data_IF_822761417423
#
_entry.id   IF_822761417423
#
_cell.length_a   1.000
_cell.length_b   1.000
_cell.length_c   1.000
_cell.angle_alpha   90.00
_cell.angle_beta   90.00
_cell.angle_gamma   90.00
#
_symmetry.space_group_name_H-M   'P 1'
#
loop_
_entity.id
_entity.type
_entity.pdbx_description
1 polymer ?
#
# COMPACT_ATOMS: atom_id res chain seq x y z
N UNK A 1 -12.90 -25.99 -8.68
CA UNK A 1 -11.94 -25.34 -7.93
C UNK A 1 -11.28 -24.78 -9.83
N UNK A 2 -11.71 -23.74 -9.35
CA UNK A 2 -11.58 -22.55 -10.54
C UNK A 2 -9.95 -22.15 -10.92
N UNK A 3 -9.39 -22.43 -11.59
CA UNK A 3 -7.77 -22.30 -12.15
C UNK A 3 -7.55 -20.77 -11.98
N UNK A 4 -6.87 -20.35 -10.96
CA UNK A 4 -6.23 -18.95 -11.41
C UNK A 4 -5.28 -18.52 -12.56
N UNK A 5 -6.02 -17.42 -13.29
CA UNK A 5 -5.32 -16.78 -14.58
C UNK A 5 -4.20 -16.70 -14.33
N UNK A 6 -2.99 -16.94 -14.89
CA UNK A 6 -0.85 -16.69 -15.18
C UNK A 6 -1.31 -15.41 -14.73
N UNK A 7 -1.86 -14.35 -15.35
CA UNK A 7 -1.51 -12.67 -14.91
C UNK A 7 -2.06 -12.63 -13.41
N UNK A 8 -3.11 -13.17 -12.79
CA UNK A 8 -3.38 -13.24 -11.41
C UNK A 8 -2.82 -13.46 -10.76
N UNK A 9 -1.94 -14.67 -11.04
CA UNK A 9 -0.94 -15.15 -10.22
C UNK A 9 0.77 -14.73 -9.79
N UNK A 10 0.44 -13.18 -11.02
CA UNK A 10 1.71 -12.75 -10.78
C UNK A 10 1.59 -11.73 -10.24
N UNK A 11 0.02 -11.19 -10.29
CA UNK A 11 0.30 -9.94 -9.28
C UNK A 11 -0.25 -10.37 -8.01
N UNK A 12 -0.64 -11.66 -7.35
CA UNK A 12 -0.63 -11.87 -6.16
C UNK A 12 0.72 -12.05 -5.75
N UNK A 13 1.78 -12.71 -6.90
CA UNK A 13 3.00 -12.73 -5.86
C UNK A 13 4.20 -11.65 -5.60
N UNK A 14 3.62 -10.52 -6.60
CA UNK A 14 4.22 -9.11 -6.33
C UNK A 14 3.53 -8.56 -5.89
N UNK A 15 2.63 -8.75 -5.08
CA UNK A 15 1.62 -8.16 -3.75
C UNK A 15 2.58 -8.89 -2.35
N UNK A 16 2.75 -10.10 -3.06
CA UNK A 16 3.09 -10.89 -1.45
C UNK A 16 4.76 -10.54 -1.29
N UNK A 17 5.25 -10.37 -2.38
CA UNK A 17 6.91 -10.20 -2.53
C UNK A 17 7.73 -8.35 -2.28
N UNK A 18 6.72 -7.72 -1.14
CA UNK A 18 7.40 -6.67 -0.24
C UNK A 18 7.04 -6.32 0.93
N UNK A 19 5.70 -7.08 1.13
CA UNK A 19 5.22 -6.69 2.73
C UNK A 19 4.71 -7.42 3.63
N UNK A 20 4.86 -8.92 2.79
CA UNK A 20 4.56 -9.89 3.80
C UNK A 20 2.93 -10.45 3.87
N UNK A 21 1.94 -9.51 3.71
CA UNK A 21 0.69 -9.60 3.75
C UNK A 21 -0.06 -10.66 3.01
N UNK A 22 -0.74 -11.50 3.52
CA UNK A 22 -1.35 -12.08 2.89
C UNK A 22 -2.69 -11.90 2.56
N UNK A 23 -3.57 -11.37 1.63
CA UNK A 23 -4.87 -10.66 0.89
C UNK A 23 -5.47 -11.57 0.38
N UNK A 24 -6.80 -11.31 0.31
CA UNK A 24 -7.60 -12.20 0.09
C UNK A 24 -8.15 -11.88 -1.79
N UNK A 25 -8.14 -13.07 -2.61
CA UNK A 25 -8.25 -12.62 -3.92
C UNK A 25 -10.04 -11.61 -3.96
N UNK A 26 -10.81 -11.89 -3.51
CA UNK A 26 -12.39 -10.97 -3.18
C UNK A 26 -12.08 -9.40 -2.94
N UNK A 27 -11.12 -8.92 -2.13
CA UNK A 27 -10.79 -7.85 -1.99
C UNK A 27 -10.00 -6.67 -3.42
N UNK A 28 -10.00 -7.87 -4.43
CA UNK A 28 -9.64 -6.95 -5.32
C UNK A 28 -10.43 -6.62 -6.29
N UNK A 29 -11.86 -6.23 -5.72
CA UNK A 29 -12.21 -4.68 -6.42
C UNK A 29 -11.06 -4.05 -6.88
N UNK A 30 -10.46 -3.50 -7.37
CA UNK A 30 -9.48 -2.38 -7.97
C UNK A 30 -8.98 -1.37 -6.82
N UNK A 31 -8.09 -2.13 -5.87
CA UNK A 31 -7.80 -1.22 -4.62
C UNK A 31 -6.21 -0.87 -4.15
N UNK A 32 -6.13 0.22 -5.06
CA UNK A 32 -4.59 0.90 -4.80
C UNK A 32 -4.10 0.51 -3.80
N UNK A 33 -3.45 -0.23 -2.63
CA UNK A 33 -2.74 -0.13 -1.30
C UNK A 33 -1.44 0.57 -1.58
N UNK A 34 -1.02 1.58 -0.88
CA UNK A 34 0.41 2.10 -0.93
C UNK A 34 0.73 2.22 0.97
N UNK A 35 1.88 1.45 0.95
CA UNK A 35 2.17 1.64 2.47
C UNK A 35 3.15 2.26 2.97
N UNK A 36 3.82 3.11 3.07
CA UNK A 36 5.04 4.12 3.66
C UNK A 36 5.29 4.25 5.01
N UNK A 37 6.53 3.11 5.12
CA UNK A 37 7.00 2.88 6.46
C UNK A 37 7.98 4.52 6.90
N UNK A 38 7.56 4.54 8.29
CA UNK A 38 8.35 5.43 9.20
C UNK A 38 8.92 5.28 9.93
N UNK A 39 9.89 5.93 10.71
CA UNK A 39 10.27 5.78 11.73
C UNK A 39 9.88 6.68 12.83
N UNK A 40 10.33 6.40 14.64
CA UNK A 40 9.74 7.50 15.35
C UNK A 40 10.03 9.03 15.08
N UNK A 41 11.20 9.55 14.29
CA UNK A 41 10.96 11.20 14.05
C UNK A 41 10.10 11.65 12.92
N UNK A 42 9.61 10.77 12.58
CA UNK A 42 8.97 10.50 11.70
C UNK A 42 9.33 10.38 9.19
N UNK A 43 10.56 9.87 10.00
CA UNK A 43 11.16 9.54 8.29
C UNK A 43 10.83 8.62 7.87
N UNK A 44 10.79 8.70 6.34
CA UNK A 44 10.31 7.57 5.71
C UNK A 44 11.29 6.54 5.65
N UNK A 45 11.09 5.36 5.54
CA UNK A 45 12.23 4.22 5.75
C UNK A 45 12.35 3.59 4.54
N UNK A 46 11.48 3.43 3.66
CA UNK A 46 11.96 2.66 2.25
C UNK A 46 10.76 3.66 1.59
N UNK A 47 11.75 3.08 -0.11
CA UNK A 47 10.94 3.12 -1.28
C UNK A 47 11.21 4.39 -1.91
N UNK A 48 10.66 5.87 -2.48
CA UNK A 48 11.06 6.75 -3.36
C UNK A 48 10.60 7.71 -2.62
N UNK A 49 10.03 7.51 -1.50
CA UNK A 49 9.95 8.72 -0.81
C UNK A 49 11.16 9.06 0.69
N UNK A 50 11.97 7.56 0.70
CA UNK A 50 13.22 7.50 1.52
C UNK A 50 14.06 8.76 1.94
N UNK A 51 13.43 9.14 3.43
CA UNK A 51 14.53 9.76 4.14
C UNK A 51 13.42 11.15 4.32
N UNK A 52 12.09 11.22 3.42
CA UNK A 52 11.33 12.78 3.74
C UNK A 52 10.29 12.70 5.04
N UNK A 53 10.09 13.68 5.08
CA UNK A 53 8.81 13.71 6.37
C UNK A 53 7.79 13.05 5.36
N UNK A 54 7.56 12.14 6.62
CA UNK A 54 5.93 11.03 6.29
C UNK A 54 4.79 11.69 5.85
N UNK A 55 4.76 13.28 6.34
CA UNK A 55 3.27 13.78 6.18
C UNK A 55 3.53 14.87 5.08
N UNK A 56 4.89 15.24 4.53
CA UNK A 56 4.98 15.49 2.71
C UNK A 56 4.91 14.04 2.15
N UNK A 57 5.77 13.25 2.51
CA UNK A 57 5.50 11.87 1.64
C UNK A 57 3.98 11.23 1.52
N UNK A 58 3.38 11.24 2.18
CA UNK A 58 1.91 11.07 2.47
C UNK A 58 1.14 12.11 1.57
N UNK A 59 1.24 13.48 1.50
CA UNK A 59 0.15 14.12 1.11
C UNK A 59 1.01 14.52 -0.80
N UNK A 60 2.23 13.88 -0.89
CA UNK A 60 2.11 13.66 -2.83
C UNK A 60 1.88 12.33 -3.04
N UNK A 61 1.88 11.39 -2.42
CA UNK A 61 0.86 10.35 -2.87
C UNK A 61 -0.20 10.15 -2.80
N UNK A 62 -0.69 10.98 -1.66
CA UNK A 62 -2.60 11.27 -2.10
C UNK A 62 -2.41 11.66 -3.30
N UNK A 63 -1.97 12.90 -3.57
CA UNK A 63 -2.34 14.05 -4.64
C UNK A 63 -1.88 12.93 -6.24
N UNK A 64 -1.22 11.90 -6.36
CA UNK A 64 -0.43 10.98 -6.94
C UNK A 64 -1.98 10.19 -7.35
N UNK A 65 -2.53 9.55 -6.15
CA UNK A 65 -3.29 8.38 -6.36
C UNK A 65 -4.85 9.01 -6.77
N UNK A 66 -4.87 10.44 -6.60
CA UNK A 66 -6.21 11.02 -6.52
C UNK A 66 -6.52 11.39 -8.28
N UNK A 67 -5.07 10.87 -8.83
CA UNK A 67 -5.49 11.64 -10.61
C UNK A 67 -6.22 10.17 -10.64
N UNK A 68 -6.02 9.29 -10.20
CA UNK A 68 -6.63 8.20 -10.91
C UNK A 68 -7.91 7.33 -10.07
N UNK A 69 -7.71 7.75 -8.61
CA UNK A 69 -8.85 7.25 -8.36
C UNK A 69 -9.33 8.18 -7.24
N UNK A 70 -10.94 8.35 -7.34
CA UNK A 70 -11.93 9.08 -6.65
C UNK A 70 -11.79 10.04 -5.07
N UNK A 71 -10.97 8.94 -4.56
CA UNK A 71 -11.21 8.59 -3.25
C UNK A 71 -9.96 7.94 -2.94
N UNK A 72 -9.25 8.47 -1.55
CA UNK A 72 -8.23 7.79 -1.01
C UNK A 72 -8.37 7.50 0.68
N UNK A 73 -8.53 6.96 1.46
CA UNK A 73 -8.68 6.24 2.72
C UNK A 73 -7.35 5.91 3.43
N UNK A 74 -7.09 6.65 4.36
CA UNK A 74 -5.60 7.05 5.70
C UNK A 74 -6.09 6.01 6.59
N UNK A 75 -5.31 5.13 6.71
CA UNK A 75 -5.09 4.36 8.03
C UNK A 75 -3.77 4.65 8.60
N UNK A 76 -3.18 4.33 9.85
CA UNK A 76 -1.79 3.89 9.95
C UNK A 76 -1.90 2.29 10.81
N UNK A 77 -0.72 1.46 10.33
CA UNK A 77 -1.09 0.31 10.76
C UNK A 77 0.53 0.10 11.34
N UNK A 78 0.97 -1.26 12.17
CA UNK A 78 2.13 -1.69 12.10
C UNK A 78 2.26 -2.88 11.80
N UNK A 79 3.41 -2.99 11.10
CA UNK A 79 3.93 -3.83 9.57
C UNK A 79 5.21 -4.45 10.73
N UNK A 80 5.22 -6.11 10.23
CA UNK A 80 6.68 -6.46 10.66
C UNK A 80 7.71 -6.86 9.02
N UNK A 81 8.36 -5.91 8.97
CA UNK A 81 8.43 -5.93 7.60
C UNK A 81 10.26 -7.14 7.94
N UNK A 82 10.24 -7.95 6.63
CA UNK A 82 11.38 -9.15 7.00
C UNK A 82 12.36 -8.25 6.77
N UNK A 83 13.03 -7.22 6.30
CA UNK A 83 13.88 -7.09 6.24
C UNK A 83 14.39 -5.81 7.73
N UNK A 84 13.77 -5.94 8.53
CA UNK A 84 14.33 -5.43 10.07
C UNK A 84 14.04 -6.45 11.04
N UNK A 85 14.40 -7.52 10.39
CA UNK A 85 13.76 -8.91 11.49
C UNK A 85 13.32 -8.70 12.73
N UNK A 86 11.74 -8.51 12.82
CA UNK A 86 11.11 -8.40 13.97
C UNK A 86 10.69 -6.92 14.25
N UNK A 87 11.15 -6.35 14.15
CA UNK A 87 10.81 -4.50 14.34
C UNK A 87 9.16 -3.94 13.92
N UNK A 88 8.77 -4.16 14.36
CA UNK A 88 7.50 -3.62 14.78
C UNK A 88 7.53 -2.09 13.90
N UNK A 89 7.05 -1.80 12.73
CA UNK A 89 7.08 -0.72 12.29
C UNK A 89 6.14 0.19 11.93
N UNK A 90 6.04 1.30 12.14
CA UNK A 90 4.92 2.15 11.96
C UNK A 90 4.98 2.19 10.69
N UNK A 91 3.36 2.56 9.84
CA UNK A 91 3.55 2.76 8.05
C UNK A 91 2.02 3.50 8.06
N UNK A 92 1.88 4.81 7.13
CA UNK A 92 0.71 5.39 6.70
C UNK A 92 0.34 4.40 5.60
N UNK A 93 -1.31 4.03 5.87
CA UNK A 93 -1.56 3.16 4.90
C UNK A 93 -2.39 4.04 4.03
N UNK A 94 -2.27 4.21 2.30
CA UNK A 94 -3.11 4.59 1.65
C UNK A 94 -4.34 3.40 1.11
N UNK A 95 -5.25 3.63 1.08
CA UNK A 95 -6.29 2.89 -0.08
C UNK A 95 -6.60 3.71 -1.19
N UNK A 96 -6.72 3.58 -2.05
CA UNK A 96 -7.33 4.14 -3.21
C UNK A 96 -8.83 3.17 -3.85
N UNK A 97 -9.40 4.34 -4.38
CA UNK A 97 -10.91 3.36 -5.05
C UNK A 97 -11.52 4.14 -5.90
N UNK A 98 -11.86 3.32 -6.95
CA UNK A 98 -12.51 4.34 -8.10
C UNK A 98 -13.76 4.53 -7.53
N UNK A 99 -14.16 5.51 -8.73
CA UNK A 99 -15.55 6.32 -8.36
C UNK A 99 -16.24 5.27 -9.02
N UNK A 100 -17.15 4.52 -8.01
CA UNK A 100 -18.45 4.16 -9.08
C UNK A 100 -18.62 5.19 -9.85
N UNK A 101 -18.63 5.11 -10.92
CA UNK A 101 -19.92 5.78 -12.02
C UNK A 101 -20.92 4.58 -11.94
N UNK A 102 -21.96 5.37 -11.14
CA UNK A 102 -23.39 5.10 -11.55
C UNK A 102 -23.90 6.21 -12.71
N UNK A 103 -24.04 5.51 -13.93
CA UNK A 103 -24.97 5.54 -14.84
C UNK A 103 -24.43 6.45 -15.72
#
# INVERSE_FOLDING_TARGET
>A
MKRLDPEQRRRAAQTINSLGAVVSLQDLEEREEVLIPFDEDGRVLRGIYRGMQVREAEAMEVGHLLKQYGYVRRSVVTLCPWWRWWLNTRAVRLLAFEVAHEG
#
